data_IF_381469978827
#
_entry.id   IF_381469978827
#
_cell.length_a   1.000
_cell.length_b   1.000
_cell.length_c   1.000
_cell.angle_alpha   90.00
_cell.angle_beta   90.00
_cell.angle_gamma   90.00
#
_symmetry.space_group_name_H-M   'P 1'
#
loop_
_entity.id
_entity.type
_entity.pdbx_description
1 polymer ?
#
# COMPACT_ATOMS: atom_id res chain seq x y z
N UNK A 1 -23.14 -6.04 3.52
CA UNK A 1 -23.51 -5.66 4.92
C UNK A 1 -23.52 -4.28 4.99
N UNK A 2 -25.35 -3.83 5.40
CA UNK A 2 -25.48 -2.48 5.37
C UNK A 2 -25.21 -1.62 6.60
N UNK A 3 -23.41 -1.60 6.91
CA UNK A 3 -23.19 -1.25 8.36
C UNK A 3 -22.55 0.50 8.45
N UNK A 4 -22.76 1.25 9.01
CA UNK A 4 -22.27 2.26 8.98
C UNK A 4 -20.79 1.76 9.68
N UNK A 5 -19.71 2.78 9.17
CA UNK A 5 -18.61 2.65 9.18
C UNK A 5 -18.14 3.27 11.34
N UNK A 6 -17.73 2.77 12.11
CA UNK A 6 -17.64 3.06 13.48
C UNK A 6 -19.48 2.08 14.22
N UNK A 7 -19.63 1.19 13.65
CA UNK A 7 -21.09 0.70 14.01
C UNK A 7 -19.91 -0.57 15.08
N UNK A 8 -20.80 -1.04 16.11
CA UNK A 8 -20.26 -2.27 16.88
C UNK A 8 -21.25 -3.27 16.24
N UNK A 9 -21.27 -3.89 15.58
CA UNK A 9 -22.00 -5.35 15.12
C UNK A 9 -22.06 -6.40 16.67
N UNK A 10 -23.37 -6.73 16.59
CA UNK A 10 -23.83 -7.79 17.89
C UNK A 10 -23.00 -9.03 17.32
N UNK A 11 -22.02 -10.00 17.75
CA UNK A 11 -21.90 -11.33 17.01
C UNK A 11 -22.08 -12.25 18.37
N UNK A 12 -21.93 -13.57 18.04
CA UNK A 12 -22.11 -14.94 18.68
C UNK A 12 -21.38 -14.92 20.16
N UNK A 13 -20.61 -14.29 20.15
CA UNK A 13 -19.60 -14.60 21.15
C UNK A 13 -18.93 -12.55 21.83
N UNK A 14 -20.06 -11.54 21.56
CA UNK A 14 -19.76 -10.29 22.33
C UNK A 14 -20.30 -9.59 20.60
N UNK A 15 -18.98 -8.88 20.49
CA UNK A 15 -19.50 -7.95 19.64
C UNK A 15 -18.32 -7.11 18.92
N UNK A 16 -18.50 -6.50 17.61
CA UNK A 16 -16.91 -6.32 16.55
C UNK A 16 -17.65 -4.95 16.66
N UNK A 17 -16.35 -4.13 16.35
CA UNK A 17 -16.42 -2.70 15.68
C UNK A 17 -16.08 -2.72 13.97
N UNK A 18 -16.80 -2.48 13.07
CA UNK A 18 -16.78 -2.23 11.77
C UNK A 18 -16.01 -0.90 11.57
N UNK A 19 -14.67 -0.79 11.16
CA UNK A 19 -13.87 0.16 10.98
C UNK A 19 -13.49 0.48 9.40
N UNK A 20 -13.40 1.80 9.05
CA UNK A 20 -13.55 2.22 7.55
C UNK A 20 -11.76 1.56 7.31
N UNK A 21 -11.49 0.95 6.33
CA UNK A 21 -10.16 0.68 5.91
C UNK A 21 -9.07 1.75 5.78
N UNK A 22 -7.96 2.17 6.43
CA UNK A 22 -6.55 2.99 6.40
C UNK A 22 -5.58 2.37 6.25
N UNK A 23 -4.40 2.50 5.87
CA UNK A 23 -3.22 2.30 5.51
C UNK A 23 -2.50 1.84 7.50
N UNK A 24 -2.66 2.31 8.24
CA UNK A 24 -2.15 1.99 9.46
C UNK A 24 -3.31 0.55 9.88
N UNK A 25 -4.55 0.54 9.85
CA UNK A 25 -5.21 -0.69 10.23
C UNK A 25 -4.83 -1.78 9.26
N UNK A 26 -4.68 -1.46 8.13
CA UNK A 26 -4.20 -2.41 7.22
C UNK A 26 -2.84 -3.17 7.58
N UNK A 27 -1.49 -2.03 8.03
CA UNK A 27 -0.23 -2.61 8.34
C UNK A 27 -0.13 -3.24 9.49
N UNK A 28 -1.55 -3.20 10.56
CA UNK A 28 -1.69 -4.19 11.56
C UNK A 28 -2.45 -5.61 11.05
N UNK A 29 -3.39 -5.56 9.99
CA UNK A 29 -3.76 -7.09 9.58
C UNK A 29 -3.55 -7.33 8.67
N UNK A 30 -2.46 -7.24 7.84
CA UNK A 30 -2.12 -7.68 6.53
C UNK A 30 -1.17 -8.74 7.09
N UNK A 31 -1.62 -9.64 5.52
CA UNK A 31 -0.86 -11.27 5.50
C UNK A 31 0.44 -10.65 5.41
N UNK A 32 1.26 -10.82 6.27
CA UNK A 32 3.07 -11.14 6.52
C UNK A 32 3.66 -11.91 5.59
N UNK A 33 4.18 -11.41 4.36
CA UNK A 33 5.29 -12.44 3.56
C UNK A 33 6.89 -11.75 3.64
N UNK A 34 7.12 -11.01 4.71
CA UNK A 34 8.52 -10.46 5.11
C UNK A 34 8.24 -9.31 6.14
N UNK A 35 9.73 -9.07 6.71
CA UNK A 35 9.81 -7.89 7.67
C UNK A 35 8.57 -6.23 6.93
N UNK A 36 8.12 -6.26 7.91
CA UNK A 36 7.54 -4.37 7.03
C UNK A 36 7.70 -3.28 7.94
N UNK A 37 7.57 -2.11 7.22
CA UNK A 37 7.36 -1.14 8.16
C UNK A 37 6.07 -0.83 8.60
N UNK A 38 6.05 -0.33 9.96
CA UNK A 38 4.89 0.42 10.78
C UNK A 38 4.83 1.95 11.11
N UNK A 39 4.03 1.99 10.88
CA UNK A 39 3.34 3.56 11.21
C UNK A 39 4.27 4.19 11.10
N UNK A 40 4.98 4.23 12.41
CA UNK A 40 5.78 5.53 12.78
C UNK A 40 6.98 5.91 11.80
N UNK A 41 7.68 4.79 11.33
CA UNK A 41 8.70 5.03 10.05
C UNK A 41 7.73 5.61 8.60
N UNK A 42 6.89 4.69 8.27
CA UNK A 42 6.15 5.07 7.22
C UNK A 42 5.45 6.41 7.32
N UNK A 43 5.34 6.99 8.37
CA UNK A 43 4.85 8.36 8.52
C UNK A 43 5.78 9.13 7.88
N UNK A 44 7.19 9.31 9.02
CA UNK A 44 8.32 9.85 8.50
C UNK A 44 9.11 9.77 7.37
N UNK A 45 8.53 8.46 6.04
CA UNK A 45 9.13 8.80 5.13
C UNK A 45 8.45 9.49 4.63
N UNK A 46 7.19 9.09 4.26
CA UNK A 46 6.45 9.78 3.60
C UNK A 46 6.33 11.44 3.62
N UNK A 47 6.54 11.95 5.00
CA UNK A 47 6.89 13.31 5.66
C UNK A 47 8.04 14.01 4.55
N UNK A 48 9.08 12.88 4.69
CA UNK A 48 10.78 13.84 4.08
C UNK A 48 10.58 13.77 2.71
N UNK A 49 9.55 13.00 2.53
CA UNK A 49 8.90 12.70 0.34
C UNK A 49 8.69 14.15 0.29
N UNK A 50 8.12 14.75 1.35
CA UNK A 50 6.44 15.35 1.08
C UNK A 50 5.71 14.99 0.03
N UNK A 51 5.58 13.47 0.32
CA UNK A 51 4.13 12.92 -0.50
C UNK A 51 3.04 13.62 -0.29
N UNK A 52 2.26 13.68 -1.38
CA UNK A 52 1.01 14.50 -1.37
C UNK A 52 0.36 13.88 -2.57
N UNK A 53 -1.23 14.15 -2.81
CA UNK A 53 -2.01 13.85 -3.83
C UNK A 53 -1.22 14.47 -5.14
N UNK A 54 -1.30 13.95 -5.75
CA UNK A 54 -0.62 13.89 -7.44
C UNK A 54 1.14 13.76 -7.17
N UNK A 55 1.34 12.96 -6.36
CA UNK A 55 2.86 12.91 -6.30
C UNK A 55 2.92 11.25 -7.33
N UNK A 56 4.40 11.55 -7.89
CA UNK A 56 4.55 10.18 -8.47
C UNK A 56 5.72 9.72 -7.71
N UNK A 57 5.79 8.32 -6.95
CA UNK A 57 6.78 7.71 -6.23
C UNK A 57 7.04 6.38 -7.18
N UNK A 58 8.51 6.13 -6.82
CA UNK A 58 8.81 5.12 -7.24
C UNK A 58 9.28 4.08 -5.55
N UNK A 59 8.73 2.90 -5.61
CA UNK A 59 9.55 1.91 -4.21
C UNK A 59 9.60 1.22 -4.62
N UNK A 60 10.83 -0.05 -4.19
CA UNK A 60 11.21 -1.11 -3.93
C UNK A 60 12.36 -1.53 -3.08
N UNK A 61 11.75 -2.63 -2.32
CA UNK A 61 11.45 -3.62 -3.19
C UNK A 61 9.40 -3.75 -2.52
N UNK A 62 8.66 -4.19 -2.99
CA UNK A 62 7.38 -4.42 -2.60
C UNK A 62 6.99 -5.14 -1.04
N UNK A 63 7.59 -5.87 -1.13
CA UNK A 63 7.52 -6.85 0.39
C UNK A 63 6.17 -7.14 0.55
N UNK A 64 5.75 -7.17 1.57
CA UNK A 64 4.38 -7.26 2.03
C UNK A 64 3.18 -6.11 1.44
N UNK A 65 3.63 -4.85 1.31
CA UNK A 65 3.07 -3.97 1.13
C UNK A 65 2.50 -2.92 2.20
N UNK A 66 2.91 -2.88 2.91
CA UNK A 66 2.94 -1.95 4.13
C UNK A 66 2.75 -0.53 3.71
N UNK A 67 4.44 -0.23 3.75
CA UNK A 67 4.55 1.37 3.19
C UNK A 67 3.82 1.26 1.84
N UNK A 68 4.06 0.51 0.64
CA UNK A 68 3.31 0.50 -0.60
C UNK A 68 1.37 0.96 -0.49
N UNK A 69 0.89 0.76 0.52
CA UNK A 69 -0.18 1.13 0.65
C UNK A 69 -0.55 2.56 1.49
N UNK A 70 0.27 2.80 2.31
CA UNK A 70 0.72 4.11 2.47
C UNK A 70 0.79 5.43 1.75
N UNK A 71 1.79 4.87 0.69
CA UNK A 71 2.37 5.86 -0.27
C UNK A 71 0.84 6.00 -1.28
N UNK A 72 0.37 4.45 -1.89
CA UNK A 72 -0.70 4.59 -2.87
C UNK A 72 -1.87 5.47 -1.98
N UNK A 73 -2.30 5.45 -0.80
CA UNK A 73 -3.57 6.91 -0.29
C UNK A 73 -3.11 7.68 -0.27
N UNK A 74 -1.71 8.24 0.14
CA UNK A 74 -1.29 9.62 0.31
C UNK A 74 -1.14 10.63 -1.19
N UNK A 75 -1.00 9.83 -2.40
CA UNK A 75 -0.69 10.14 -3.45
C UNK A 75 -1.94 10.30 -4.14
N UNK A 76 -3.12 9.43 -3.88
CA UNK A 76 -4.18 9.36 -4.58
C UNK A 76 -5.08 11.01 -4.48
N UNK A 77 -5.86 11.02 -5.42
CA UNK A 77 -6.16 10.55 -6.66
C UNK A 77 -5.58 10.66 -7.62
N UNK A 78 -4.59 11.60 -7.64
CA UNK A 78 -3.70 12.17 -8.93
C UNK A 78 -2.62 11.56 -8.66
N UNK A 79 -1.84 11.21 -8.12
CA UNK A 79 -0.61 10.85 -8.40
C UNK A 79 -0.47 9.02 -8.87
N UNK A 80 0.78 8.85 -8.56
CA UNK A 80 0.89 7.31 -8.88
C UNK A 80 2.02 6.40 -8.29
N UNK A 81 1.69 5.24 -7.77
CA UNK A 81 3.07 4.65 -7.06
C UNK A 81 3.38 3.39 -8.29
N UNK A 82 4.83 3.21 -8.41
CA UNK A 82 5.33 2.24 -9.09
C UNK A 82 6.43 1.39 -7.96
N UNK A 83 5.99 0.48 -7.44
CA UNK A 83 6.18 -0.57 -6.79
C UNK A 83 7.14 -1.85 -7.20
N UNK A 84 8.08 -1.67 -6.91
CA UNK A 84 9.44 -3.07 -7.61
C UNK A 84 9.98 -4.34 -6.52
N UNK A 85 9.56 -5.50 -6.95
CA UNK A 85 10.14 -6.32 -5.98
C UNK A 85 10.89 -7.58 -7.42
N UNK A 86 11.79 -8.25 -6.74
CA UNK A 86 12.20 -9.48 -7.61
C UNK A 86 11.69 -10.93 -7.71
N UNK A 87 10.76 -10.52 -6.39
CA UNK A 87 9.70 -12.13 -6.64
C UNK A 87 8.78 -12.05 -7.13
N UNK A 88 8.28 -12.50 -7.82
CA UNK A 88 7.04 -12.80 -8.81
C UNK A 88 5.60 -12.94 -8.22
N UNK A 89 6.12 -14.04 -7.01
CA UNK A 89 4.70 -14.85 -6.49
C UNK A 89 4.54 -13.69 -5.64
N UNK A 90 5.40 -12.76 -4.67
CA UNK A 90 4.68 -11.60 -3.99
C UNK A 90 4.52 -10.25 -4.66
N UNK A 91 4.79 -10.10 -5.68
CA UNK A 91 4.36 -8.47 -6.33
C UNK A 91 2.97 -8.94 -7.22
N UNK A 92 2.71 -10.27 -7.30
CA UNK A 92 1.01 -10.64 -7.87
C UNK A 92 0.57 -10.90 -6.75
N UNK A 93 0.34 -11.15 -5.50
CA UNK A 93 -0.28 -10.98 -4.20
C UNK A 93 -0.95 -9.79 -3.97
N UNK A 94 0.49 -8.49 -4.11
CA UNK A 94 0.18 -7.24 -3.83
C UNK A 94 -0.49 -6.65 -4.55
N UNK A 95 -0.30 -6.70 -5.97
CA UNK A 95 -0.89 -6.47 -7.24
C UNK A 95 -2.34 -6.95 -7.58
N UNK A 96 -2.18 -8.30 -6.67
CA UNK A 96 -4.11 -8.46 -6.35
C UNK A 96 -5.03 -7.74 -5.21
N UNK A 97 -4.20 -7.32 -4.12
CA UNK A 97 -4.88 -7.05 -2.80
C UNK A 97 -4.76 -5.63 -3.77
N UNK A 98 -4.39 -4.91 -4.39
CA UNK A 98 -3.97 -3.40 -4.53
C UNK A 98 -5.60 -3.21 -5.27
N UNK A 99 -6.20 -4.06 -6.77
CA UNK A 99 -7.08 -4.07 -7.18
C UNK A 99 -8.15 -4.52 -6.64
N UNK A 100 -8.33 -5.87 -4.81
CA UNK A 100 -9.30 -5.48 -3.87
C UNK A 100 -9.44 -4.61 -3.55
N UNK A 101 -8.59 -3.88 -3.10
CA UNK A 101 -8.60 -2.47 -2.37
C UNK A 101 -8.87 -1.30 -2.85
N UNK A 102 -9.41 -1.01 -4.45
CA UNK A 102 -9.46 -0.12 -5.53
C UNK A 102 -8.52 0.66 -5.16
N UNK A 103 -7.23 0.41 -5.12
CA UNK A 103 -5.74 0.92 -5.81
C UNK A 103 -5.74 1.17 -6.74
N UNK A 104 -5.82 -0.30 -7.14
CA UNK A 104 -5.41 -0.46 -8.82
C UNK A 104 -5.10 1.20 -9.92
N UNK A 105 -5.77 2.20 -9.77
CA UNK A 105 -5.47 3.15 -10.55
C UNK A 105 -4.84 3.81 -10.15
N UNK A 106 -3.79 3.87 -8.81
CA UNK A 106 -2.96 4.45 -8.58
C UNK A 106 -1.61 3.82 -8.34
N UNK A 107 -1.59 2.76 -8.60
CA UNK A 107 -0.89 1.66 -8.02
C UNK A 107 0.02 0.84 -9.88
N UNK A 108 0.76 0.47 -10.04
CA UNK A 108 1.68 -0.34 -10.58
C UNK A 108 2.61 -1.26 -10.07
N UNK A 109 2.16 -2.58 -9.97
CA UNK A 109 3.60 -3.49 -9.28
C UNK A 109 4.35 -4.13 -10.19
N UNK A 110 5.67 -3.97 -10.76
CA UNK A 110 6.26 -4.87 -11.31
C UNK A 110 7.55 -5.28 -10.73
N UNK A 111 7.55 -6.60 -11.64
CA UNK A 111 8.65 -8.13 -11.48
C UNK A 111 9.94 -7.69 -11.97
N UNK A 112 11.03 -6.48 -10.88
CA UNK A 112 12.10 -6.52 -11.77
C UNK A 112 12.94 -6.30 -10.53
N UNK A 113 14.72 -6.61 -11.39
CA UNK A 113 15.75 -6.57 -10.05
C UNK A 113 16.32 -4.60 -10.48
N UNK A 114 15.66 -3.85 -9.74
CA UNK A 114 16.29 -2.58 -9.43
C UNK A 114 17.45 -2.19 -10.00
N UNK A 115 18.48 -2.92 -9.12
CA UNK A 115 19.83 -2.91 -8.63
C UNK A 115 20.56 -3.22 -10.15
N UNK A 116 20.02 -4.10 -11.45
CA UNK A 116 20.81 -4.37 -12.53
C UNK A 116 19.79 -3.51 -13.68
N UNK A 117 18.32 -3.15 -13.69
CA UNK A 117 17.70 -3.01 -14.88
C UNK A 117 17.30 -1.79 -14.76
N UNK A 118 17.38 -0.67 -13.26
CA UNK A 118 16.82 0.75 -12.82
C UNK A 118 15.41 -0.01 -12.80
N UNK A 119 14.80 1.34 -12.64
CA UNK A 119 13.18 1.76 -12.31
C UNK A 119 12.61 1.03 -13.65
N UNK A 120 11.40 0.83 -13.16
CA UNK A 120 10.38 0.61 -15.07
C UNK A 120 10.23 1.89 -15.53
N UNK A 121 10.12 2.61 -14.67
CA UNK A 121 9.85 4.52 -15.37
C UNK A 121 10.78 5.21 -15.36
N UNK A 122 11.15 6.15 -16.07
CA UNK A 122 12.40 7.27 -16.32
C UNK A 122 11.95 9.00 -16.19
N UNK A 123 12.47 9.28 -15.44
CA UNK A 123 12.18 10.77 -15.52
C UNK A 123 10.48 10.94 -15.03
N UNK A 124 9.41 10.40 -13.96
CA UNK A 124 8.43 10.22 -14.48
C UNK A 124 8.39 10.43 -12.51
N UNK A 125 9.31 10.40 -11.69
CA UNK A 125 9.08 10.12 -10.09
C UNK A 125 9.44 11.43 -9.61
N UNK A 126 8.79 12.34 -8.80
CA UNK A 126 8.94 13.44 -8.31
C UNK A 126 10.35 13.02 -7.47
#
# INVERSE_FOLDING_TARGET
LFFRWGSRISATAGYVYALRPSAELWTRSLPRRTQILYTPDCSLILQLLDARPGSVICESGTGSGSLSHAIALAVAPSGHLYTHDIEESRTKKVEQEFKEHGLADVTTAVVQNVCTDGFFVTNACD
#
